data_IF_811930036605
#
_entry.id   IF_811930036605
#
_cell.length_a   1.000
_cell.length_b   1.000
_cell.length_c   1.000
_cell.angle_alpha   90.00
_cell.angle_beta   90.00
_cell.angle_gamma   90.00
#
_symmetry.space_group_name_H-M   'P 1'
#
loop_
_entity.id
_entity.type
_entity.pdbx_description
1 polymer ?
#
# COMPACT_ATOMS: atom_id res chain seq x y z
N UNK A 1 -16.77 -31.75 12.02
CA UNK A 1 -17.74 -30.55 12.47
C UNK A 1 -16.81 -29.39 13.46
N UNK A 2 -17.26 -28.37 12.95
CA UNK A 2 -16.68 -27.01 13.73
C UNK A 2 -17.02 -26.56 14.90
N UNK A 3 -16.60 -25.88 15.76
CA UNK A 3 -16.66 -25.35 17.07
C UNK A 3 -16.73 -23.79 16.45
N UNK A 4 -17.74 -23.39 16.26
CA UNK A 4 -17.77 -21.80 16.22
C UNK A 4 -17.96 -22.05 17.61
N UNK A 5 -16.72 -21.15 18.49
CA UNK A 5 -16.62 -20.85 19.31
C UNK A 5 -17.01 -18.83 18.96
N UNK A 6 -17.76 -18.79 18.64
CA UNK A 6 -18.87 -17.09 18.89
C UNK A 6 -18.00 -16.82 20.51
N UNK A 7 -17.07 -16.49 20.98
CA UNK A 7 -17.02 -15.79 21.83
C UNK A 7 -16.88 -14.06 21.21
N UNK A 8 -18.30 -13.23 21.65
CA UNK A 8 -18.61 -12.31 20.81
C UNK A 8 -17.20 -11.27 20.80
N UNK A 9 -15.72 -11.39 20.98
CA UNK A 9 -14.65 -10.58 21.19
C UNK A 9 -14.17 -10.81 19.47
N UNK A 10 -13.96 -9.36 18.92
CA UNK A 10 -13.33 -9.10 17.41
C UNK A 10 -11.90 -9.17 17.78
N UNK A 11 -11.08 -9.84 16.57
CA UNK A 11 -9.68 -9.68 16.28
C UNK A 11 -9.36 -8.35 16.74
N UNK A 12 -7.84 -8.14 16.66
CA UNK A 12 -6.84 -7.35 17.13
C UNK A 12 -6.83 -6.69 15.10
N UNK A 13 -7.03 -5.73 15.08
CA UNK A 13 -6.71 -5.61 13.24
C UNK A 13 -5.07 -5.23 13.74
N UNK A 14 -4.20 -5.16 12.40
CA UNK A 14 -2.79 -5.62 11.93
C UNK A 14 -2.26 -4.08 12.52
N UNK A 15 -1.57 -3.93 13.47
CA UNK A 15 -0.83 -3.00 13.37
C UNK A 15 0.34 -2.79 12.45
N UNK A 16 0.31 -1.53 11.44
CA UNK A 16 1.03 -1.11 10.54
C UNK A 16 2.22 -0.12 11.08
N UNK A 17 3.22 -0.78 11.56
CA UNK A 17 4.56 0.02 11.97
C UNK A 17 5.22 0.14 10.37
N UNK A 18 5.65 1.52 9.62
CA UNK A 18 6.51 1.80 8.50
C UNK A 18 7.90 1.48 9.55
N UNK A 19 8.64 0.27 9.25
CA UNK A 19 9.72 0.33 10.25
C UNK A 19 10.67 0.22 9.27
N UNK A 20 11.86 1.06 9.86
CA UNK A 20 13.23 1.08 9.08
C UNK A 20 13.46 -0.01 7.71
N UNK A 21 13.76 0.07 6.76
CA UNK A 21 13.69 -1.08 5.55
C UNK A 21 14.70 -2.09 5.94
N UNK A 22 14.63 -3.00 5.59
CA UNK A 22 15.18 -4.12 5.95
C UNK A 22 16.09 -5.10 4.54
N UNK A 23 17.43 -5.42 4.49
CA UNK A 23 17.37 -6.21 3.08
C UNK A 23 16.43 -7.26 3.34
N UNK A 24 15.78 -6.99 1.40
CA UNK A 24 15.31 -8.69 1.74
C UNK A 24 15.48 -9.89 1.45
N UNK A 25 17.18 -9.97 1.21
CA UNK A 25 18.03 -11.19 1.72
C UNK A 25 18.35 -11.72 2.97
N UNK A 26 18.77 -11.08 3.47
CA UNK A 26 19.17 -11.31 5.32
C UNK A 26 18.80 -10.34 6.24
N UNK A 27 18.12 -9.64 5.91
CA UNK A 27 17.52 -8.65 7.15
C UNK A 27 18.45 -7.71 7.26
N UNK A 28 19.64 -7.57 7.09
CA UNK A 28 20.42 -6.45 7.18
C UNK A 28 20.36 -5.12 6.63
N UNK A 29 21.04 -3.87 7.13
CA UNK A 29 20.56 -2.35 6.78
C UNK A 29 20.77 -2.69 5.04
N UNK A 30 19.71 -1.76 4.36
CA UNK A 30 19.71 -1.79 2.95
C UNK A 30 19.92 -0.70 2.64
N UNK A 31 21.45 -0.60 1.65
CA UNK A 31 22.14 0.85 1.28
C UNK A 31 21.36 0.81 0.03
N UNK A 32 20.98 -0.17 -0.93
CA UNK A 32 20.96 -0.34 -2.32
C UNK A 32 19.56 -0.53 -2.66
N UNK A 33 18.93 -0.13 -4.10
CA UNK A 33 18.15 0.15 -4.76
C UNK A 33 18.47 -0.48 -6.45
N UNK A 34 18.00 -1.17 -6.68
CA UNK A 34 17.71 -1.68 -8.44
C UNK A 34 16.78 -0.51 -9.10
N UNK A 35 17.54 -0.17 -9.99
CA UNK A 35 16.61 0.99 -10.79
C UNK A 35 15.73 -0.10 -11.46
N UNK A 36 16.24 -1.08 -12.26
CA UNK A 36 15.61 -1.90 -13.28
C UNK A 36 14.68 -2.81 -12.51
N UNK A 37 14.58 -3.00 -11.23
CA UNK A 37 13.69 -3.50 -10.69
C UNK A 37 12.62 -2.51 -10.92
N UNK A 38 11.20 -2.64 -10.91
CA UNK A 38 9.93 -1.92 -10.99
C UNK A 38 9.32 -2.33 -9.59
N UNK A 39 9.82 -3.06 -8.68
CA UNK A 39 9.44 -3.82 -7.69
C UNK A 39 10.64 -2.51 -6.43
N UNK A 40 10.54 -1.73 -5.61
CA UNK A 40 11.63 -1.42 -4.46
C UNK A 40 12.28 -2.27 -3.87
N UNK A 41 12.88 -3.36 -4.54
CA UNK A 41 14.15 -3.71 -3.63
C UNK A 41 15.01 -3.33 -3.55
N UNK A 42 14.60 -3.61 -2.07
CA UNK A 42 16.62 -3.52 -0.87
C UNK A 42 17.39 -4.14 -0.89
N UNK A 43 18.51 -3.56 -0.54
CA UNK A 43 19.43 -5.02 -0.56
C UNK A 43 20.44 -4.41 0.27
N UNK A 44 21.27 -4.62 1.39
CA UNK A 44 22.18 -4.48 1.73
C UNK A 44 23.40 -4.80 0.85
N UNK A 45 24.50 -3.83 0.98
CA UNK A 45 25.86 -3.82 0.59
C UNK A 45 26.93 -5.55 0.06
N UNK A 46 26.52 -6.29 0.87
CA UNK A 46 26.44 -7.71 0.75
C UNK A 46 26.13 -8.41 -0.43
N UNK A 47 24.94 -7.90 -0.38
CA UNK A 47 23.29 -9.04 -0.74
C UNK A 47 23.70 -8.26 -2.04
N UNK A 48 24.01 -6.74 -2.54
CA UNK A 48 24.09 -6.40 -3.63
C UNK A 48 25.18 -6.66 -4.32
N UNK A 49 26.60 -6.96 -3.95
CA UNK A 49 27.41 -7.07 -4.62
C UNK A 49 27.59 -8.56 -4.73
N UNK A 50 26.90 -9.74 -3.72
CA UNK A 50 27.00 -11.05 -4.21
C UNK A 50 25.89 -11.16 -5.32
N UNK A 51 24.94 -10.36 -6.19
CA UNK A 51 24.04 -9.83 -7.00
C UNK A 51 23.47 -12.13 -7.47
N UNK A 52 22.78 -12.54 -6.28
CA UNK A 52 21.96 -13.69 -6.43
C UNK A 52 20.46 -12.63 -7.52
N UNK A 53 20.41 -11.68 -8.39
CA UNK A 53 20.15 -10.47 -8.73
C UNK A 53 20.05 -10.61 -9.94
N UNK A 54 18.95 -10.63 -10.81
CA UNK A 54 19.31 -10.32 -12.59
C UNK A 54 19.63 -9.20 -12.95
N UNK A 55 19.89 -8.38 -12.63
CA UNK A 55 20.50 -6.85 -12.56
C UNK A 55 21.92 -6.93 -12.26
N UNK A 56 22.96 -6.16 -13.19
CA UNK A 56 24.79 -6.11 -12.69
C UNK A 56 24.34 -4.56 -11.37
N UNK A 57 25.36 -4.93 -11.16
CA UNK A 57 25.61 -3.82 -9.73
C UNK A 57 25.77 -2.03 -10.12
N UNK A 58 26.17 -1.76 -11.19
CA UNK A 58 25.86 -0.88 -12.04
C UNK A 58 24.50 -0.18 -11.96
N UNK A 59 23.21 -1.49 -12.34
CA UNK A 59 22.12 -1.10 -11.96
C UNK A 59 21.58 -0.40 -10.60
N UNK A 60 22.63 -1.18 -9.45
CA UNK A 60 22.13 -0.29 -8.41
C UNK A 60 22.62 1.03 -7.95
N UNK A 61 21.63 1.74 -7.24
CA UNK A 61 22.26 3.32 -6.02
C UNK A 61 21.76 3.12 -5.00
N UNK A 62 22.61 3.59 -4.55
CA UNK A 62 22.44 4.03 -2.72
C UNK A 62 21.26 5.01 -2.44
N UNK A 63 19.93 4.04 -2.05
CA UNK A 63 19.02 4.66 -2.03
C UNK A 63 18.76 5.61 -0.82
N UNK A 64 18.02 6.61 -0.59
CA UNK A 64 17.62 7.49 0.41
C UNK A 64 16.26 6.77 1.13
N UNK A 65 17.05 6.31 2.28
CA UNK A 65 16.09 5.96 3.08
C UNK A 65 14.93 6.79 3.73
N UNK A 66 15.01 8.07 4.00
CA UNK A 66 14.08 8.84 3.94
C UNK A 66 12.88 9.05 2.54
N UNK A 67 13.64 9.06 1.66
CA UNK A 67 12.43 9.29 0.17
C UNK A 67 11.47 7.55 0.31
N UNK A 68 12.07 6.25 0.93
CA UNK A 68 11.36 5.23 0.97
C UNK A 68 10.05 5.46 1.94
N UNK A 69 10.76 5.49 2.75
CA UNK A 69 9.95 5.96 4.10
C UNK A 69 8.69 7.18 3.89
N UNK A 70 8.98 8.24 3.31
CA UNK A 70 8.08 9.51 2.81
C UNK A 70 6.84 8.06 1.41
N UNK A 71 7.47 7.81 0.69
CA UNK A 71 6.98 6.98 -0.54
C UNK A 71 5.82 6.01 0.32
N UNK A 72 6.13 5.36 1.47
CA UNK A 72 5.11 4.22 2.14
C UNK A 72 4.14 4.82 2.69
N UNK A 73 4.74 5.75 3.57
CA UNK A 73 3.56 7.06 4.65
C UNK A 73 2.56 7.56 3.24
N UNK A 74 3.19 8.19 2.05
CA UNK A 74 2.36 8.86 1.03
C UNK A 74 1.22 7.75 0.42
N UNK A 75 1.52 6.60 0.33
CA UNK A 75 0.70 5.39 -0.54
C UNK A 75 -0.23 5.22 0.95
N UNK A 76 -0.02 5.11 2.03
CA UNK A 76 -0.65 4.88 3.21
C UNK A 76 -1.64 5.84 3.55
N UNK A 77 -1.66 7.31 3.61
CA UNK A 77 -2.26 8.34 3.52
C UNK A 77 -2.98 8.47 2.35
N UNK A 78 -2.95 8.22 1.41
CA UNK A 78 -3.77 8.42 -0.24
C UNK A 78 -4.37 6.86 -0.10
N UNK A 79 -5.03 5.53 1.21
CA UNK A 79 -5.39 4.54 0.40
C UNK A 79 -7.32 4.72 0.38
N UNK A 80 -7.91 5.61 0.60
CA UNK A 80 -9.28 5.67 0.28
C UNK A 80 -9.39 6.08 -1.39
N UNK A 81 -8.65 6.47 -2.02
CA UNK A 81 -8.38 6.56 -3.47
C UNK A 81 -7.69 5.46 -4.00
N UNK A 82 -6.83 4.80 -3.22
CA UNK A 82 -6.05 3.28 -3.55
C UNK A 82 -6.94 2.37 -3.98
N UNK A 83 -8.09 2.15 -2.70
CA UNK A 83 -9.23 1.28 -2.81
C UNK A 83 -10.17 1.84 -3.59
N UNK A 84 -11.05 2.58 -3.77
CA UNK A 84 -11.76 3.25 -4.43
C UNK A 84 -11.94 3.53 -5.60
N UNK A 85 -11.26 4.85 -6.30
CA UNK A 85 -10.97 5.44 -7.46
C UNK A 85 -11.32 5.09 -8.40
N UNK A 86 -11.84 5.82 -9.05
CA UNK A 86 -11.97 5.92 -10.48
C UNK A 86 -12.04 6.69 -11.78
N UNK A 87 -11.74 7.71 -10.95
CA UNK A 87 -11.68 8.79 -11.91
C UNK A 87 -10.32 9.16 -12.84
N UNK A 88 -10.74 9.18 -14.22
CA UNK A 88 -9.62 9.15 -15.66
C UNK A 88 -8.49 9.74 -15.01
N UNK A 89 -8.67 11.34 -14.91
CA UNK A 89 -7.48 12.42 -13.58
C UNK A 89 -7.30 11.86 -12.04
N UNK A 90 -6.16 11.99 -11.77
CA UNK A 90 -6.10 11.66 -10.58
C UNK A 90 -4.16 11.68 -10.34
N UNK A 91 -4.29 12.04 -8.67
CA UNK A 91 -2.50 11.86 -8.11
C UNK A 91 -1.97 10.91 -8.74
N UNK A 92 -0.35 11.48 -9.14
CA UNK A 92 0.25 9.92 -10.00
C UNK A 92 0.23 8.60 -9.07
N UNK A 93 0.14 8.88 -7.42
CA UNK A 93 -0.10 8.07 -6.40
C UNK A 93 -1.03 7.57 -6.60
N UNK A 94 -2.12 7.67 -7.14
CA UNK A 94 -3.77 7.18 -7.28
C UNK A 94 -3.45 6.18 -8.31
N UNK A 95 -2.59 6.59 -9.66
CA UNK A 95 -2.51 5.93 -10.85
C UNK A 95 -1.72 4.79 -10.88
N UNK A 96 -0.42 5.13 -10.23
CA UNK A 96 0.53 4.10 -9.99
C UNK A 96 -0.13 2.37 -8.89
N UNK A 97 -0.86 3.21 -7.99
CA UNK A 97 -1.95 2.42 -7.05
C UNK A 97 -3.15 1.49 -7.66
N UNK A 98 -3.82 2.17 -8.89
CA UNK A 98 -4.68 1.24 -9.72
C UNK A 98 -3.62 -0.11 -9.82
N UNK A 99 -2.78 0.05 -10.67
CA UNK A 99 -2.10 -1.11 -10.83
C UNK A 99 -2.06 -2.17 -9.54
N UNK A 100 -1.92 -1.50 -8.06
CA UNK A 100 -1.96 -2.61 -7.18
C UNK A 100 -3.48 -3.40 -7.04
N UNK A 101 -4.52 -2.43 -7.32
CA UNK A 101 -5.96 -2.74 -7.47
C UNK A 101 -6.23 -3.87 -8.29
N UNK A 102 -5.59 -4.13 -9.68
CA UNK A 102 -5.70 -4.59 -10.36
C UNK A 102 -5.06 -5.69 -10.40
N UNK A 103 -3.62 -5.70 -10.38
CA UNK A 103 -2.86 -6.54 -9.69
C UNK A 103 -3.40 -7.60 -8.34
N UNK A 104 -4.24 -7.14 -7.83
CA UNK A 104 -4.85 -7.76 -6.30
C UNK A 104 -5.83 -8.60 -7.24
N UNK A 105 -6.35 -8.73 -8.27
CA UNK A 105 -8.07 -8.74 -8.30
C UNK A 105 -7.23 -10.13 -9.52
N UNK A 106 -6.18 -10.39 -10.00
CA UNK A 106 -5.31 -11.19 -11.21
C UNK A 106 -4.50 -12.17 -10.62
N UNK A 107 -3.90 -11.74 -9.11
CA UNK A 107 -2.69 -12.38 -8.69
C UNK A 107 -2.75 -13.79 -8.08
N UNK A 108 -1.93 -14.58 -8.94
CA UNK A 108 -1.94 -15.88 -8.15
C UNK A 108 -2.00 -16.23 -6.81
N UNK A 109 -1.01 -15.54 -6.29
CA UNK A 109 -0.52 -15.89 -4.98
C UNK A 109 -1.10 -14.54 -3.92
N UNK A 110 -2.11 -14.28 -4.12
CA UNK A 110 -3.30 -13.06 -3.60
C UNK A 110 -3.79 -14.05 -2.49
N UNK A 111 -4.19 -13.87 -1.16
CA UNK A 111 -5.03 -14.27 -0.28
C UNK A 111 -6.22 -14.12 -1.36
N UNK A 112 -7.42 -15.38 -0.86
CA UNK A 112 -8.27 -14.94 -1.64
C UNK A 112 -9.47 -14.99 -0.89
N UNK A 113 -9.31 -15.00 0.41
CA UNK A 113 -10.62 -14.28 1.16
C UNK A 113 -9.71 -14.02 2.81
N UNK A 114 -10.47 -13.53 3.36
CA UNK A 114 -9.94 -12.96 4.65
C UNK A 114 -9.73 -13.71 5.76
N UNK A 115 -9.93 -14.62 5.77
CA UNK A 115 -9.55 -15.83 6.85
C UNK A 115 -8.24 -16.42 6.29
N UNK A 116 -7.72 -16.28 5.08
CA UNK A 116 -6.33 -16.49 4.92
C UNK A 116 -4.74 -16.23 5.34
N UNK A 117 -5.70 -15.04 5.95
CA UNK A 117 -4.25 -13.72 6.26
C UNK A 117 -4.33 -13.97 7.98
N UNK A 118 -5.04 -14.62 8.79
CA UNK A 118 -5.50 -14.77 9.90
C UNK A 118 -4.67 -16.39 10.19
N UNK A 119 -3.64 -16.23 10.97
CA UNK A 119 -3.26 -17.01 12.11
C UNK A 119 -3.30 -16.83 13.05
N UNK A 120 -3.60 -17.72 14.25
CA UNK A 120 -3.40 -17.67 16.00
C UNK A 120 -3.95 -16.82 16.26
N UNK A 121 -5.17 -16.01 15.68
CA UNK A 121 -5.47 -14.76 16.28
C UNK A 121 -5.18 -13.99 15.95
N UNK A 122 -4.08 -13.56 15.10
CA UNK A 122 -3.80 -12.64 14.26
C UNK A 122 -3.50 -12.63 13.08
N UNK A 123 -3.37 -11.25 12.61
CA UNK A 123 -3.10 -11.24 10.77
C UNK A 123 -1.64 -11.16 10.35
N UNK A 124 -1.21 -12.25 9.51
CA UNK A 124 0.12 -12.72 9.43
C UNK A 124 0.66 -11.72 7.88
N UNK A 125 0.03 -11.06 7.93
CA UNK A 125 0.46 -9.74 7.15
C UNK A 125 0.64 -8.17 7.70
N UNK A 126 1.70 -8.02 7.04
CA UNK A 126 2.77 -6.62 7.18
C UNK A 126 2.63 -5.62 6.20
N UNK A 127 2.34 -4.45 6.43
CA UNK A 127 1.88 -3.40 5.30
C UNK A 127 3.08 -2.74 4.56
N UNK A 128 4.49 -3.44 4.69
CA UNK A 128 5.58 -3.03 4.44
C UNK A 128 6.37 -4.32 3.95
N UNK A 129 6.04 -5.44 3.78
CA UNK A 129 6.58 -6.65 3.27
C UNK A 129 7.59 -7.11 4.53
N UNK A 130 7.98 -8.51 4.61
CA UNK A 130 7.48 -9.78 3.93
C UNK A 130 8.02 -10.90 4.82
N UNK A 131 6.50 -12.09 5.46
CA UNK A 131 7.44 -12.99 6.05
C UNK A 131 6.29 -13.93 5.36
N UNK A 132 7.00 -14.92 4.71
CA UNK A 132 6.15 -16.10 3.68
C UNK A 132 5.85 -15.55 2.72
N UNK A 133 5.51 -16.63 1.66
CA UNK A 133 5.10 -16.01 0.17
C UNK A 133 4.05 -15.50 -0.22
N UNK A 134 3.75 -14.63 0.17
CA UNK A 134 2.71 -13.60 -0.17
C UNK A 134 2.96 -12.79 -0.87
N UNK A 135 2.28 -12.42 -2.09
CA UNK A 135 2.47 -10.85 -3.02
C UNK A 135 2.70 -9.34 -2.35
N UNK A 136 3.80 -8.77 -2.27
CA UNK A 136 3.86 -7.52 -2.11
C UNK A 136 3.09 -6.62 -2.00
N UNK A 137 2.82 -6.57 -3.40
CA UNK A 137 1.64 -5.82 -4.14
C UNK A 137 0.16 -5.95 -3.42
N UNK A 138 -0.15 -7.23 -3.33
CA UNK A 138 -1.06 -7.45 -2.74
C UNK A 138 -1.18 -7.00 -1.12
N UNK A 139 -0.28 -6.95 -0.87
CA UNK A 139 -0.15 -6.88 0.97
C UNK A 139 -0.37 -5.21 1.20
N UNK A 140 0.16 -4.46 0.42
CA UNK A 140 -0.04 -3.44 0.57
C UNK A 140 -1.17 -2.70 -0.12
N UNK A 141 -2.36 -3.60 -0.85
CA UNK A 141 -3.60 -2.99 -1.29
C UNK A 141 -4.63 -3.54 -0.24
N UNK A 142 -4.34 -4.66 0.59
CA UNK A 142 -4.80 -5.22 1.67
C UNK A 142 -5.03 -4.51 2.90
N UNK A 143 -3.77 -3.63 3.22
CA UNK A 143 -3.18 -2.37 4.57
C UNK A 143 -4.66 -1.05 3.82
N UNK A 144 -4.35 -1.00 2.57
CA UNK A 144 -5.06 0.23 2.30
C UNK A 144 -6.67 -0.16 2.58
N UNK A 145 -6.88 -1.30 2.57
CA UNK A 145 -8.46 -1.71 2.79
C UNK A 145 -8.56 -2.47 4.24
N UNK A 146 -7.67 -2.41 4.93
CA UNK A 146 -7.74 -2.18 6.59
C UNK A 146 -7.98 -1.00 7.01
N UNK A 147 -7.34 -0.09 6.23
CA UNK A 147 -7.08 1.40 6.77
C UNK A 147 -8.37 2.31 6.39
N UNK A 148 -8.80 2.04 5.34
CA UNK A 148 -10.37 2.42 4.82
C UNK A 148 -11.34 1.72 5.56
N UNK A 149 -11.42 0.33 5.99
CA UNK A 149 -12.61 -0.25 6.86
C UNK A 149 -12.54 0.25 8.46
N UNK A 150 -11.04 0.72 8.67
CA UNK A 150 -11.45 1.97 9.98
C UNK A 150 -12.35 3.20 9.67
N UNK A 151 -12.15 3.55 8.64
CA UNK A 151 -12.66 5.06 8.44
C UNK A 151 -14.25 4.97 7.78
N UNK A 152 -14.91 3.36 7.31
CA UNK A 152 -15.87 3.63 6.37
C UNK A 152 -16.52 3.25 7.41
N UNK A 153 -18.12 4.21 7.45
CA UNK A 153 -19.27 4.10 8.20
C UNK A 153 -20.68 3.64 7.01
N UNK A 154 -20.40 3.33 6.14
CA UNK A 154 -21.49 2.67 4.77
C UNK A 154 -22.10 1.15 5.09
N UNK A 155 -23.03 1.20 5.52
CA UNK A 155 -23.89 -0.35 5.73
C UNK A 155 -23.45 -1.19 4.98
N UNK A 156 -23.00 -0.79 3.49
CA UNK A 156 -22.89 -1.40 2.16
C UNK A 156 -21.62 -0.80 1.70
N UNK A 157 -20.77 -1.35 1.24
CA UNK A 157 -19.23 -0.74 0.66
C UNK A 157 -18.61 -1.38 -0.12
N UNK A 158 -18.30 -1.15 -1.58
CA UNK A 158 -17.58 -1.62 -2.77
C UNK A 158 -16.61 -1.83 -2.41
N UNK A 159 -15.87 -1.21 -1.68
CA UNK A 159 -14.28 -2.10 -1.57
C UNK A 159 -14.06 -3.68 -0.86
N UNK A 160 -13.87 -4.60 -1.86
CA UNK A 160 -13.24 -5.59 -1.55
C UNK A 160 -12.69 -5.96 0.47
N UNK A 161 -13.98 -6.76 1.10
CA UNK A 161 -13.55 -7.26 2.54
C UNK A 161 -13.98 -5.99 3.48
N UNK A 162 -14.44 -5.09 3.34
CA UNK A 162 -14.49 -4.05 3.93
C UNK A 162 -15.69 -3.92 5.09
N UNK A 163 -16.44 -4.92 4.65
CA UNK A 163 -17.50 -5.21 5.87
C UNK A 163 -16.91 -6.47 6.66
N UNK A 164 -16.49 -7.30 5.58
CA UNK A 164 -16.22 -8.48 6.87
C UNK A 164 -14.76 -7.93 7.53
N UNK A 165 -14.25 -7.30 7.16
CA UNK A 165 -12.88 -6.57 8.70
C UNK A 165 -13.90 -6.11 9.17
N UNK A 166 -14.93 -4.97 9.12
CA UNK A 166 -15.28 -4.29 10.12
C UNK A 166 -16.10 -5.25 11.25
N UNK A 167 -16.64 -6.60 10.67
CA UNK A 167 -17.45 -7.67 11.43
C UNK A 167 -16.52 -8.52 11.92
N UNK A 168 -14.97 -8.59 11.74
CA UNK A 168 -14.00 -9.62 12.04
C UNK A 168 -13.16 -8.82 13.29
N UNK A 169 -12.74 -7.58 12.84
CA UNK A 169 -11.87 -6.74 13.38
C UNK A 169 -12.44 -5.92 14.90
N UNK A 170 -11.91 -5.42 15.74
CA UNK A 170 -11.96 -4.22 17.01
C UNK A 170 -11.29 -3.13 16.02
N UNK A 171 -11.94 -2.61 15.02
CA UNK A 171 -11.30 -1.26 14.33
C UNK A 171 -11.32 0.01 15.13
N UNK A 172 -11.99 -0.28 16.65
CA UNK A 172 -11.87 1.18 17.31
C UNK A 172 -10.82 1.43 18.26
N UNK A 173 -10.63 -0.28 18.87
CA UNK A 173 -9.61 -0.18 20.14
C UNK A 173 -8.17 0.41 19.69
N UNK A 174 -7.64 0.18 18.51
CA UNK A 174 -6.32 0.11 18.08
C UNK A 174 -6.30 0.81 16.72
N UNK A 175 -5.10 1.83 16.63
CA UNK A 175 -4.41 2.22 15.57
C UNK A 175 -3.62 1.40 14.67
N UNK A 176 -4.49 1.72 13.42
CA UNK A 176 -3.84 0.26 12.60
C UNK A 176 -2.41 1.14 11.77
N UNK A 177 -2.56 2.31 11.83
CA UNK A 177 -1.08 2.68 11.47
C UNK A 177 -0.78 3.94 12.31
N UNK A 178 0.22 4.38 12.49
CA UNK A 178 0.75 5.05 13.51
C UNK A 178 2.35 6.09 12.51
N UNK A 179 2.22 7.23 12.39
CA UNK A 179 2.45 8.11 11.52
C UNK A 179 2.69 9.50 12.71
N UNK A 180 4.51 10.15 12.57
CA UNK A 180 4.49 11.05 13.57
C UNK A 180 3.88 12.82 12.82
N UNK A 181 3.58 13.40 13.09
CA UNK A 181 3.00 14.69 12.88
C UNK A 181 3.87 15.31 12.12
N UNK A 182 5.61 14.80 12.22
CA UNK A 182 6.22 15.72 11.08
C UNK A 182 5.77 14.76 9.55
N UNK A 183 5.72 13.13 10.18
CA UNK A 183 5.84 13.09 8.61
C UNK A 183 3.89 12.79 7.89
N UNK A 184 2.91 13.15 8.31
CA UNK A 184 1.79 13.40 8.50
C UNK A 184 1.79 14.80 7.44
N UNK A 185 2.50 15.99 8.22
CA UNK A 185 2.94 17.45 7.33
C UNK A 185 3.62 16.85 6.00
N UNK A 186 4.48 16.47 6.42
CA UNK A 186 4.95 16.16 4.50
C UNK A 186 4.21 15.33 3.58
N UNK A 187 3.94 14.09 4.09
CA UNK A 187 2.63 14.12 3.72
C UNK A 187 1.46 15.00 2.47
N UNK A 188 1.06 16.06 3.44
CA UNK A 188 0.12 16.75 3.43
C UNK A 188 0.40 17.82 2.33
N UNK A 189 1.72 18.27 2.59
CA UNK A 189 2.37 19.20 1.37
C UNK A 189 2.78 18.76 0.35
N UNK A 190 2.74 17.23 0.28
CA UNK A 190 2.91 16.53 -1.14
C UNK A 190 1.66 16.67 -2.02
N UNK A 191 0.85 15.65 -0.61
CA UNK A 191 -0.25 15.67 -1.52
C UNK A 191 -0.86 17.01 -1.79
N UNK A 192 -0.79 18.20 -1.69
CA UNK A 192 -1.33 19.79 -2.06
C UNK A 192 -0.55 19.91 -3.37
N UNK A 193 0.70 19.77 -3.52
CA UNK A 193 1.35 19.85 -4.78
C UNK A 193 1.00 18.66 -5.51
N UNK A 194 0.70 17.96 -5.75
CA UNK A 194 -0.07 16.77 -6.67
C UNK A 194 -1.09 17.28 -7.11
N UNK A 195 -1.86 17.53 -6.07
CA UNK A 195 -3.27 18.37 -6.52
C UNK A 195 -3.43 19.30 -7.63
N UNK A 196 -2.40 20.22 -7.07
CA UNK A 196 -2.21 21.60 -8.27
C UNK A 196 -2.21 21.37 -9.91
N UNK A 197 -1.22 20.08 -9.80
CA UNK A 197 -0.77 19.19 -11.00
C UNK A 197 -1.77 18.51 -11.64
N UNK A 198 -3.01 18.08 -10.83
CA UNK A 198 -4.32 17.86 -11.12
C UNK A 198 -4.82 18.59 -11.73
N UNK A 199 -5.63 19.51 -11.08
CA UNK A 199 -6.20 20.57 -11.39
C UNK A 199 -6.04 21.39 -12.99
N UNK A 200 -4.51 21.01 -13.12
CA UNK A 200 -3.61 22.04 -13.88
C UNK A 200 -4.24 20.81 -15.43
N UNK A 201 -3.90 19.74 -14.98
CA UNK A 201 -4.74 18.24 -16.20
C UNK A 201 -5.88 18.64 -16.77
N UNK A 202 -7.14 18.94 -15.27
CA UNK A 202 -7.96 18.93 -15.81
C UNK A 202 -8.52 20.11 -16.53
N UNK A 203 -7.79 20.97 -16.68
CA UNK A 203 -7.95 22.57 -17.43
C UNK A 203 -7.23 22.56 -18.24
N UNK A 204 -6.27 21.76 -18.60
CA UNK A 204 -6.26 21.54 -19.97
C UNK A 204 -7.03 20.48 -20.71
N UNK A 205 -7.78 19.40 -20.56
CA UNK A 205 -8.81 18.67 -20.54
C UNK A 205 -9.83 19.06 -20.86
N UNK A 206 -10.55 20.63 -20.23
CA UNK A 206 -11.70 20.83 -20.82
C UNK A 206 -11.22 21.85 -21.57
N UNK A 207 -10.20 22.42 -21.69
CA UNK A 207 -9.92 23.58 -23.06
C UNK A 207 -9.97 22.58 -24.11
N UNK A 208 -9.31 21.10 -24.53
CA UNK A 208 -9.01 20.68 -25.60
C UNK A 208 -11.03 19.84 -26.09
N UNK A 209 -11.41 19.65 -24.97
CA UNK A 209 -12.65 19.29 -25.24
C UNK A 209 -13.71 20.12 -25.58
N UNK A 210 -13.73 21.07 -25.35
CA UNK A 210 -14.08 22.76 -25.83
C UNK A 210 -13.80 22.77 -27.48
N UNK A 211 -12.60 23.06 -27.62
CA UNK A 211 -12.12 23.13 -28.67
C UNK A 211 -12.47 21.86 -29.93
N UNK A 212 -12.48 20.62 -29.02
CA UNK A 212 -13.62 19.83 -29.99
C UNK A 212 -14.72 19.68 -30.33
N UNK A 213 -15.55 20.42 -29.08
CA UNK A 213 -16.98 20.46 -29.81
C UNK A 213 -17.27 21.63 -30.99
N UNK A 214 -16.35 22.65 -30.72
CA UNK A 214 -15.81 23.75 -31.73
C UNK A 214 -15.77 23.41 -33.30
N UNK A 215 -15.69 22.03 -33.68
CA UNK A 215 -14.98 21.88 -34.78
C UNK A 215 -16.41 20.50 -35.54
#
# INVERSE_FOLDING_TARGET
>A
MWVQTNTGQKLLPPIIRIERCRCVRCNGEPVFSCKQCKQEILLCMRCARRANHPHPLKSFRRNDEKILLLRRHLTLSYHEHIVSCQRSICMETCLESRYARHHFSVCADRPRQLRDIINHGGVVFNGIGYEGNSCFSCGLFITCMFLHAKRCQLSTCHVAWCEEIRDTFDMVSNDIYVVSDEMRNKCENVHKAEWKKVEDRLRGQLVEDILSIAL
#
